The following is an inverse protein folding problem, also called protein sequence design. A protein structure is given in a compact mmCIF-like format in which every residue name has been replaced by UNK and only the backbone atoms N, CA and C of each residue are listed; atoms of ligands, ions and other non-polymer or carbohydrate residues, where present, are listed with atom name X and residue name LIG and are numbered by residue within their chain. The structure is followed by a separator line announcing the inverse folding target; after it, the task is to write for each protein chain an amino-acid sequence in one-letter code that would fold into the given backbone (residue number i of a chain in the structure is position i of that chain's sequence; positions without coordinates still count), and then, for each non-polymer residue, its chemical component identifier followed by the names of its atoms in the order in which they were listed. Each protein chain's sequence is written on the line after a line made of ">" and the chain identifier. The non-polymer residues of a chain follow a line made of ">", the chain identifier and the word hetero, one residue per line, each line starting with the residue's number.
data_IF_841959056203
#
_entry.id   IF_841959056203
#
_cell.length_a   1.000
_cell.length_b   1.000
_cell.length_c   1.000
_cell.angle_alpha   90.00
_cell.angle_beta   90.00
_cell.angle_gamma   90.00
#
_symmetry.space_group_name_H-M   'P 1'
#
loop_
_entity.id
_entity.type
_entity.pdbx_description
1 polymer ?
#
# COMPACT_ATOMS: atom_id res chain seq x y z
N UNK A 1 -13.11 -4.81 42.02
CA UNK A 1 -12.66 -3.91 40.95
C UNK A 1 -12.91 -4.29 39.20
N UNK A 2 -14.08 -4.44 39.02
CA UNK A 2 -14.27 -4.44 37.30
C UNK A 2 -14.82 -3.33 36.63
N UNK A 3 -14.59 -2.23 37.02
CA UNK A 3 -15.08 -0.95 36.27
C UNK A 3 -13.24 -0.47 35.48
N UNK A 4 -12.19 -0.80 35.55
CA UNK A 4 -11.22 -0.27 35.36
C UNK A 4 -11.02 -1.12 33.62
N UNK A 5 -11.68 -2.24 33.62
CA UNK A 5 -11.29 -3.46 32.32
C UNK A 5 -13.00 -2.63 31.30
N UNK A 6 -13.83 -2.37 31.64
CA UNK A 6 -14.77 -1.67 30.71
C UNK A 6 -14.33 -0.38 30.07
N UNK A 7 -13.74 0.76 30.94
CA UNK A 7 -13.58 2.31 30.27
C UNK A 7 -12.31 2.00 29.46
N UNK A 8 -11.49 0.96 29.54
CA UNK A 8 -10.21 0.79 28.61
C UNK A 8 -10.59 -0.01 27.35
N UNK A 9 -11.60 -1.01 27.34
CA UNK A 9 -12.15 -1.54 26.40
C UNK A 9 -13.74 -0.59 25.20
N UNK A 10 -14.33 0.68 26.44
CA UNK A 10 -14.99 1.82 25.09
C UNK A 10 -14.34 2.66 24.60
N UNK A 11 -12.73 3.11 25.13
CA UNK A 11 -11.72 4.21 25.00
C UNK A 11 -11.19 3.28 23.61
N UNK A 12 -10.20 1.92 23.48
CA UNK A 12 -10.20 1.65 22.51
C UNK A 12 -11.47 1.26 21.23
N UNK A 13 -12.32 1.04 21.64
CA UNK A 13 -13.49 1.28 20.70
C UNK A 13 -13.93 2.02 20.02
N UNK A 14 -13.89 3.23 20.82
CA UNK A 14 -14.23 4.79 19.96
C UNK A 14 -12.80 5.20 19.45
N UNK A 15 -11.33 4.70 19.57
CA UNK A 15 -10.35 5.17 18.73
C UNK A 15 -10.43 4.26 18.02
N UNK A 16 -10.83 2.90 17.90
CA UNK A 16 -11.01 2.51 16.28
C UNK A 16 -11.94 2.57 15.51
N UNK A 17 -13.32 3.01 16.39
CA UNK A 17 -14.31 4.12 15.43
C UNK A 17 -13.82 5.35 14.80
N UNK A 18 -13.13 6.34 15.85
CA UNK A 18 -12.58 7.87 15.12
C UNK A 18 -11.40 7.43 13.79
N UNK A 19 -10.54 6.30 13.90
CA UNK A 19 -10.39 6.04 12.94
C UNK A 19 -10.26 5.32 11.88
N UNK A 20 -11.31 4.59 12.26
CA UNK A 20 -12.47 4.41 11.02
C UNK A 20 -13.03 5.70 10.31
N UNK A 21 -13.66 6.30 10.65
CA UNK A 21 -14.18 7.42 10.50
C UNK A 21 -12.86 7.92 9.56
N UNK A 22 -11.99 8.53 10.39
CA UNK A 22 -10.72 9.37 9.41
C UNK A 22 -10.38 8.27 8.64
N UNK A 23 -10.08 6.94 8.96
CA UNK A 23 -9.86 6.22 7.24
C UNK A 23 -10.93 6.13 6.05
N UNK A 24 -12.01 6.48 6.19
CA UNK A 24 -13.36 6.28 5.13
C UNK A 24 -13.45 7.82 4.94
N UNK A 25 -12.94 8.96 6.01
CA UNK A 25 -13.67 10.41 5.06
C UNK A 25 -12.29 10.27 4.10
N UNK A 26 -10.89 10.12 4.30
CA UNK A 26 -9.64 9.94 3.08
C UNK A 26 -9.79 9.08 2.05
N UNK A 27 -11.03 8.30 2.59
CA UNK A 27 -10.97 7.57 0.77
C UNK A 27 -12.18 7.68 0.22
N UNK A 28 -13.22 8.72 0.92
CA UNK A 28 -14.02 9.28 0.56
C UNK A 28 -13.84 10.37 -0.78
N UNK A 29 -12.51 11.19 -0.01
CA UNK A 29 -12.00 12.46 -0.62
C UNK A 29 -10.76 11.79 -1.71
N UNK A 30 -10.61 10.61 -1.81
CA UNK A 30 -9.60 10.17 -2.75
C UNK A 30 -9.95 10.36 -4.26
N UNK A 31 -9.69 11.10 -5.18
CA UNK A 31 -9.91 11.19 -6.27
C UNK A 31 -9.18 10.58 -7.35
N UNK A 32 -9.78 9.55 -7.85
CA UNK A 32 -9.25 8.27 -9.05
C UNK A 32 -8.12 9.40 -9.81
N UNK A 33 -7.10 8.88 -10.35
CA UNK A 33 -5.92 9.38 -10.75
C UNK A 33 -5.91 8.52 -12.05
N UNK A 34 -5.75 8.95 -13.29
CA UNK A 34 -5.56 8.32 -14.16
C UNK A 34 -3.54 8.09 -14.11
N UNK A 35 -3.43 7.01 -14.72
CA UNK A 35 -1.77 6.86 -14.95
C UNK A 35 -1.60 5.33 -15.75
N UNK A 36 -0.40 5.29 -16.31
CA UNK A 36 0.34 3.94 -16.94
C UNK A 36 1.60 3.55 -16.21
N UNK A 37 1.79 2.35 -16.06
CA UNK A 37 2.92 1.66 -16.05
C UNK A 37 3.24 0.75 -16.45
N UNK A 38 4.57 0.93 -16.73
CA UNK A 38 5.67 -0.16 -17.69
C UNK A 38 6.56 -1.02 -16.55
N UNK A 39 6.84 -1.79 -17.05
CA UNK A 39 8.19 -2.40 -16.28
C UNK A 39 8.37 -4.14 -16.64
N UNK A 40 9.57 -4.52 -16.44
CA UNK A 40 9.27 -6.19 -17.54
C UNK A 40 8.36 -7.25 -17.45
N UNK A 41 7.62 -7.43 -18.62
CA UNK A 41 7.18 -8.38 -19.11
C UNK A 41 5.66 -7.89 -18.18
N UNK A 42 5.23 -6.39 -17.55
CA UNK A 42 4.37 -5.91 -16.98
C UNK A 42 3.95 -4.63 -17.77
N UNK A 43 2.41 -4.25 -17.65
CA UNK A 43 2.26 -3.18 -17.98
C UNK A 43 0.23 -2.83 -18.00
N UNK A 44 0.45 -1.89 -17.17
CA UNK A 44 -1.30 -1.31 -16.52
C UNK A 44 -1.10 -0.02 -16.70
N UNK A 45 -2.93 -0.02 -17.55
CA UNK A 45 -3.11 1.74 -17.56
C UNK A 45 -4.29 1.80 -17.31
N UNK A 46 -4.79 2.85 -16.34
CA UNK A 46 -5.96 2.93 -15.91
C UNK A 46 -6.24 4.26 -14.96
N UNK A 47 -7.47 3.81 -13.97
CA UNK A 47 -7.48 4.97 -12.98
C UNK A 47 -7.46 4.39 -12.06
N UNK A 48 -6.63 4.79 -10.83
CA UNK A 48 -6.23 4.24 -9.44
C UNK A 48 -6.72 4.99 -8.48
N UNK A 49 -7.08 4.10 -7.43
CA UNK A 49 -7.37 5.15 -6.00
C UNK A 49 -6.09 5.28 -4.99
N UNK A 50 -5.15 3.89 -5.15
CA UNK A 50 -4.10 3.83 -4.27
C UNK A 50 -2.72 3.31 -5.25
N UNK A 51 -1.45 3.82 -4.84
CA UNK A 51 -0.43 2.71 -5.64
C UNK A 51 0.25 2.73 -4.13
N UNK A 52 0.87 1.36 -3.50
CA UNK A 52 2.39 1.33 -3.10
C UNK A 52 3.50 1.00 -3.98
N UNK A 53 4.53 0.81 -3.60
CA UNK A 53 5.54 0.44 -4.32
C UNK A 53 6.78 0.39 -3.07
N UNK A 54 6.96 -0.38 -2.95
CA UNK A 54 7.60 -1.08 -1.85
C UNK A 54 9.22 -2.11 -2.08
N UNK A 55 9.96 -1.69 -1.43
CA UNK A 55 10.93 -3.20 -1.12
C UNK A 55 10.96 -3.45 -0.08
N UNK A 56 10.11 -3.38 1.14
CA UNK A 56 9.61 -3.92 2.14
C UNK A 56 7.89 -4.21 2.53
N UNK A 57 7.96 -4.74 3.39
CA UNK A 57 6.17 -5.26 4.00
C UNK A 57 5.41 -4.53 4.23
N UNK A 58 5.95 -3.34 4.84
CA UNK A 58 5.57 -2.25 5.63
C UNK A 58 5.50 -1.06 5.88
N UNK A 59 4.85 -0.07 6.06
CA UNK A 59 4.92 1.65 5.60
C UNK A 59 4.56 1.96 7.06
N UNK A 60 4.93 3.44 6.81
CA UNK A 60 5.09 4.01 8.07
C UNK A 60 3.55 3.75 9.49
N UNK A 61 4.05 3.76 10.50
CA UNK A 61 3.19 2.69 11.12
C UNK A 61 2.46 1.15 11.66
N UNK A 62 3.56 0.45 10.90
CA UNK A 62 3.06 -0.87 10.46
C UNK A 62 1.83 -1.72 9.78
N UNK A 63 1.65 -0.31 8.34
CA UNK A 63 0.81 -0.78 8.01
C UNK A 63 1.23 -1.88 6.51
N UNK A 64 0.93 -3.33 6.05
CA UNK A 64 1.05 -3.73 5.39
C UNK A 64 0.59 -3.82 4.30
N UNK A 65 1.42 -3.24 3.28
CA UNK A 65 1.22 -2.73 2.21
C UNK A 65 1.85 -3.58 0.72
N UNK A 66 3.11 -4.31 1.27
CA UNK A 66 3.73 -5.11 0.20
C UNK A 66 3.62 -6.17 0.43
N UNK A 67 2.78 -7.27 1.00
CA UNK A 67 2.42 -8.61 1.90
C UNK A 67 4.02 -9.60 1.57
N UNK A 68 4.11 -9.64 0.31
CA UNK A 68 5.03 -10.97 -0.29
C UNK A 68 6.57 -9.73 -0.31
N UNK A 69 6.64 -8.79 0.18
CA UNK A 69 7.75 -7.84 -0.33
C UNK A 69 9.54 -8.54 0.25
N UNK A 70 10.50 -9.02 0.05
CA UNK A 70 11.49 -9.17 0.28
C UNK A 70 12.88 -8.71 -0.13
N UNK A 71 13.44 -8.16 1.09
CA UNK A 71 14.19 -6.67 1.32
C UNK A 71 15.43 -7.23 -0.13
N UNK A 72 15.98 -8.67 -0.28
CA UNK A 72 16.99 -9.11 -0.52
C UNK A 72 17.10 -9.97 -2.29
N UNK A 73 16.01 -9.88 -2.66
CA UNK A 73 15.47 -10.67 -4.30
C UNK A 73 15.87 -9.66 -5.23
N UNK A 74 15.85 -7.86 -4.92
CA UNK A 74 16.17 -7.09 -6.39
C UNK A 74 15.47 -7.07 -6.81
N UNK A 75 13.80 -6.67 -6.38
CA UNK A 75 12.43 -6.59 -6.79
C UNK A 75 12.14 -6.01 -6.22
N UNK A 76 10.72 -4.78 -6.40
CA UNK A 76 9.85 -3.62 -5.57
C UNK A 76 8.71 -5.05 -5.64
N UNK A 77 7.95 -4.61 -4.68
CA UNK A 77 6.68 -5.12 -4.58
C UNK A 77 5.45 -3.82 -4.73
N UNK A 78 5.12 -4.02 -6.37
CA UNK A 78 3.83 -2.76 -6.16
C UNK A 78 2.32 -3.25 -5.92
N UNK A 79 1.51 -2.69 -5.73
CA UNK A 79 0.72 -3.11 -5.55
C UNK A 79 -0.54 -1.62 -5.91
N UNK A 80 -1.08 -1.61 -7.14
CA UNK A 80 -2.15 -0.91 -7.40
C UNK A 80 -3.46 -1.32 -7.54
N UNK A 81 -4.20 -0.33 -6.82
CA UNK A 81 -5.73 -0.55 -6.41
C UNK A 81 -6.44 0.36 -6.85
N UNK A 82 -7.15 -1.00 -8.21
CA UNK A 82 -7.91 0.57 -9.03
C UNK A 82 -9.13 0.63 -9.49
N UNK A 83 -9.48 1.90 -9.49
CA UNK A 83 -10.86 2.59 -9.59
C UNK A 83 -11.95 1.68 -9.64
N UNK A 84 -13.04 0.98 -8.47
CA UNK A 84 -13.86 0.26 -9.02
C UNK A 84 -15.15 0.68 -9.47
N UNK A 85 -15.42 -0.08 -10.81
CA UNK A 85 -16.48 0.50 -11.51
C UNK A 85 -17.77 0.62 -10.56
N UNK A 86 -18.42 1.80 -11.26
CA UNK A 86 -19.57 2.38 -10.33
C UNK A 86 -20.84 1.40 -9.45
N UNK A 87 -20.90 0.21 -10.45
CA UNK A 87 -21.65 -0.86 -9.74
C UNK A 87 -20.78 -1.97 -8.52
N UNK A 88 -19.54 -1.89 -8.56
CA UNK A 88 -19.60 -2.27 -7.41
C UNK A 88 -18.74 -1.15 -5.97
N UNK A 89 -18.85 -0.19 -6.18
CA UNK A 89 -18.51 0.86 -5.22
C UNK A 89 -19.29 0.55 -3.91
N UNK A 90 -20.62 0.32 -4.13
CA UNK A 90 -21.40 0.31 -2.66
C UNK A 90 -20.70 -1.57 -2.22
N UNK A 91 -20.34 -2.66 -3.00
CA UNK A 91 -19.60 -3.34 -2.19
C UNK A 91 -18.41 -3.57 -1.71
N UNK A 92 -17.43 -2.54 -2.27
CA UNK A 92 -16.38 -2.26 -2.33
C UNK A 92 -16.24 -1.59 -0.46
N UNK A 93 -17.22 -0.20 -0.34
CA UNK A 93 -17.63 -0.11 0.50
C UNK A 93 -18.02 -0.92 2.20
N UNK A 94 -18.84 -1.51 1.86
CA UNK A 94 -19.25 -2.64 2.06
C UNK A 94 -18.21 -3.56 3.05
N UNK A 95 -17.32 -4.31 1.90
CA UNK A 95 -16.45 -4.80 2.13
C UNK A 95 -15.41 -4.17 2.78
N UNK A 96 -15.04 -3.54 2.95
CA UNK A 96 -14.19 -2.71 4.03
C UNK A 96 -14.67 -2.38 5.22
N UNK A 97 -16.04 -2.12 5.36
CA UNK A 97 -16.49 -2.15 6.63
C UNK A 97 -16.82 -3.41 7.37
N UNK A 98 -16.68 -4.15 6.72
CA UNK A 98 -16.69 -5.49 7.20
C UNK A 98 -15.47 -6.13 7.43
N UNK A 99 -14.54 -5.79 6.97
CA UNK A 99 -13.44 -6.48 6.50
C UNK A 99 -11.87 -5.81 6.57
N UNK A 100 -12.00 -4.72 7.20
CA UNK A 100 -11.13 -3.54 7.41
C UNK A 100 -10.54 -3.42 5.98
N UNK A 101 -9.47 -2.80 6.23
CA UNK A 101 -8.25 -1.92 5.24
C UNK A 101 -7.78 -3.18 3.91
N UNK A 102 -7.81 -4.38 4.86
CA UNK A 102 -6.95 -5.24 4.03
C UNK A 102 -7.94 -5.84 2.54
N UNK A 103 -9.38 -5.78 2.95
CA UNK A 103 -10.16 -6.11 2.07
C UNK A 103 -10.03 -5.53 0.58
N UNK A 104 -9.47 -3.95 0.71
CA UNK A 104 -9.27 -3.93 -0.43
C UNK A 104 -7.89 -4.02 -1.31
N UNK A 105 -7.15 -3.96 -0.52
CA UNK A 105 -6.01 -4.59 -1.21
C UNK A 105 -5.87 -5.44 -1.82
N UNK A 106 -6.84 -6.88 -1.37
CA UNK A 106 -7.08 -7.97 -2.19
C UNK A 106 -7.62 -7.83 -3.53
N UNK A 107 -8.26 -6.62 -3.55
CA UNK A 107 -8.16 -6.48 -5.55
C UNK A 107 -7.29 -5.77 -5.81
N UNK A 108 -5.84 -5.42 -5.12
CA UNK A 108 -4.69 -4.53 -5.74
C UNK A 108 -4.23 -5.81 -7.13
N UNK A 109 -4.06 -4.91 -8.49
CA UNK A 109 -3.45 -5.55 -8.79
C UNK A 109 -1.76 -5.42 -8.36
N UNK A 110 -1.05 -6.55 -8.54
CA UNK A 110 0.31 -6.59 -7.67
C UNK A 110 1.32 -6.92 -9.01
N UNK A 111 2.43 -6.65 -8.83
CA UNK A 111 3.72 -6.91 -9.68
C UNK A 111 4.70 -7.12 -8.71
N UNK A 112 5.72 -7.42 -9.43
CA UNK A 112 7.14 -7.85 -8.71
C UNK A 112 7.85 -7.69 -9.99
N UNK A 113 8.56 -6.30 -9.89
CA UNK A 113 9.46 -6.11 -10.71
C UNK A 113 10.89 -5.40 -10.05
N UNK A 114 12.02 -5.29 -10.81
CA UNK A 114 13.58 -4.58 -10.65
C UNK A 114 13.17 -3.22 -10.98
N UNK A 115 12.32 -2.47 -11.46
CA UNK A 115 11.98 -1.44 -11.73
C UNK A 115 10.58 -0.99 -12.26
N UNK A 116 9.93 0.08 -11.96
CA UNK A 116 8.76 0.32 -12.69
C UNK A 116 8.83 1.92 -13.26
N UNK A 117 8.07 1.84 -14.17
CA UNK A 117 7.95 3.57 -14.67
C UNK A 117 6.46 3.84 -14.24
N UNK A 118 6.40 5.14 -13.67
CA UNK A 118 4.62 5.38 -13.54
C UNK A 118 4.91 6.70 -14.85
N UNK A 119 3.67 7.25 -15.33
CA UNK A 119 3.30 8.20 -16.30
C UNK A 119 1.73 8.27 -15.90
N UNK A 120 1.84 9.68 -15.77
CA UNK A 120 0.33 10.09 -15.79
C UNK A 120 0.23 11.39 -16.58
N UNK A 121 -0.92 12.05 -16.54
CA UNK A 121 -1.05 13.47 -17.55
C UNK A 121 -1.01 14.41 -16.72
N UNK A 122 -0.92 14.44 -15.61
CA UNK A 122 -0.72 15.51 -14.92
C UNK A 122 0.64 15.42 -13.35
N UNK A 123 1.23 15.83 -12.59
CA UNK A 123 2.24 15.86 -12.25
C UNK A 123 1.27 14.91 -10.60
N UNK A 124 1.44 13.92 -10.37
CA UNK A 124 1.27 13.15 -9.13
C UNK A 124 1.68 13.50 -8.05
N UNK A 125 1.14 13.30 -6.57
CA UNK A 125 1.88 13.53 -5.50
C UNK A 125 2.19 12.45 -4.91
N UNK A 126 3.63 11.91 -4.62
CA UNK A 126 3.87 10.95 -4.05
C UNK A 126 4.47 10.92 -2.54
N UNK A 127 4.47 10.21 -1.90
CA UNK A 127 4.84 10.27 -0.64
C UNK A 127 6.09 8.92 -1.32
N UNK A 128 7.53 9.27 -0.66
CA UNK A 128 8.93 8.71 -0.61
C UNK A 128 9.14 8.67 0.75
N UNK A 129 8.32 7.46 1.89
CA UNK A 129 9.08 7.20 2.69
C UNK A 129 9.01 8.34 3.88
N UNK A 130 7.73 9.44 3.85
CA UNK A 130 7.54 10.38 4.35
C UNK A 130 7.77 11.41 3.83
N UNK A 131 8.38 11.71 2.85
CA UNK A 131 8.83 13.22 1.88
C UNK A 131 7.92 12.96 0.19
N UNK A 132 7.24 14.07 0.59
CA UNK A 132 5.93 14.63 -0.81
C UNK A 132 7.04 14.88 -1.57
N UNK A 133 7.15 14.30 -3.09
CA UNK A 133 7.66 14.42 -4.25
C UNK A 133 6.11 14.34 -5.49
N UNK A 134 6.70 15.41 -6.55
CA UNK A 134 5.62 15.28 -7.39
C UNK A 134 6.26 15.62 -8.97
N UNK A 135 5.53 14.55 -9.57
CA UNK A 135 5.83 14.48 -11.24
C UNK A 135 4.69 13.31 -12.41
N UNK A 136 4.97 13.46 -12.67
CA UNK A 136 4.15 13.35 -14.25
C UNK A 136 4.86 12.09 -14.88
N UNK A 137 6.14 11.71 -14.68
CA UNK A 137 7.01 10.76 -15.17
C UNK A 137 8.11 10.61 -14.63
N UNK A 138 7.77 9.41 -13.15
CA UNK A 138 8.44 9.07 -11.88
C UNK A 138 9.17 7.30 -12.34
N UNK A 139 10.35 7.09 -11.97
CA UNK A 139 10.47 5.93 -12.55
C UNK A 139 11.21 5.73 -10.94
N UNK A 140 10.82 4.07 -10.11
CA UNK A 140 11.66 3.72 -9.34
C UNK A 140 12.27 2.13 -9.86
N UNK A 141 13.42 1.96 -8.95
CA UNK A 141 14.39 1.00 -9.38
C UNK A 141 15.18 0.22 -8.29
N UNK A 142 15.15 -0.86 -7.90
CA UNK A 142 16.11 -1.83 -6.92
C UNK A 142 17.23 -1.22 -7.47
N UNK A 143 18.40 -0.75 -6.22
CA UNK A 143 19.57 -0.70 -6.61
C UNK A 143 19.84 -2.04 -5.44
N UNK A 144 19.85 -3.32 -5.70
CA UNK A 144 20.54 -4.23 -5.03
C UNK A 144 21.90 -4.17 -4.52
N UNK A 145 21.97 -4.35 -3.43
CA UNK A 145 23.25 -4.81 -2.58
C UNK A 145 23.69 -3.51 -2.24
N UNK A 146 22.87 -2.45 -2.26
CA UNK A 146 23.30 -0.83 -2.02
C UNK A 146 23.22 -0.29 -0.83
N UNK A 147 23.39 -1.52 0.09
CA UNK A 147 22.78 -1.30 1.78
C UNK A 147 23.33 -2.44 2.09
N UNK A 148 23.87 -2.50 3.49
CA UNK A 148 24.51 -3.70 4.60
C UNK A 148 23.25 -3.24 5.91
N UNK A 149 22.65 -4.57 6.35
CA UNK A 149 21.78 -4.49 7.26
C UNK A 149 22.17 -5.47 8.09
N UNK A 150 22.09 -5.20 9.39
CA UNK A 150 22.29 -6.44 10.45
C UNK A 150 20.77 -6.84 10.63
N UNK A 151 20.52 -7.95 10.25
CA UNK A 151 19.33 -8.84 10.67
C UNK A 151 19.18 -9.82 11.11
N UNK A 152 18.09 -10.89 11.74
CA UNK A 152 18.60 -11.96 12.48
C UNK A 152 18.50 -13.09 11.53
N UNK A 153 18.88 -13.96 11.46
CA UNK A 153 19.33 -15.13 10.69
C UNK A 153 17.41 -15.88 10.28
N UNK A 154 17.04 -15.47 11.52
CA UNK A 154 15.50 -16.28 10.77
C UNK A 154 14.75 -15.13 10.02
N UNK A 155 14.79 -13.58 10.02
CA UNK A 155 13.80 -12.46 9.74
C UNK A 155 13.32 -12.59 8.49
N UNK A 156 11.48 -12.67 8.70
CA UNK A 156 10.49 -13.13 7.53
C UNK A 156 11.16 -12.42 6.12
N UNK A 157 12.23 -11.37 6.27
CA UNK A 157 11.73 -10.66 4.56
C UNK A 157 13.34 -10.92 4.10
N UNK A 158 14.10 -11.67 4.18
CA UNK A 158 15.19 -12.58 3.34
C UNK A 158 14.91 -14.20 3.20
N UNK A 159 15.09 -13.98 1.61
CA UNK A 159 15.88 -15.07 1.42
C UNK A 159 16.53 -15.96 2.05
N UNK A 160 15.73 -17.18 2.67
CA UNK A 160 16.97 -18.47 2.86
C UNK A 160 17.57 -18.84 1.97
N UNK A 161 18.65 -18.45 2.42
CA UNK A 161 19.99 -19.15 1.20
C UNK A 161 19.41 -21.03 1.33
N UNK A 162 19.26 -21.45 0.33
CA UNK A 162 19.20 -23.17 0.59
C UNK A 162 20.51 -23.60 0.65
#
# INVERSE_FOLDING_TARGET
>A
MPELTHVASLDRALRGAAYLITGLSHLAELQPVEARFSGPDFSWAGRLLALAVGNGRQAGGGHVLCPEAMLDDGLLDVSILPEPPPGERIGVLRDLLRKGKQALWRRAVSARLPWLQLEAPEPLQVNLDGEPISGASLRFEVLQGALRACLPEDAPVIRRSR
#
